data_IF_025599481262
#
_entry.id   IF_025599481262
#
_cell.length_a   1.000
_cell.length_b   1.000
_cell.length_c   1.000
_cell.angle_alpha   90.00
_cell.angle_beta   90.00
_cell.angle_gamma   90.00
#
_symmetry.space_group_name_H-M   'P 1'
#
loop_
_entity.id
_entity.type
_entity.pdbx_description
1 polymer ?
#
# COMPACT_ATOMS: atom_id res chain seq x y z
N UNK A 1 5.86 1.88 35.46
CA UNK A 1 6.10 0.62 35.02
C UNK A 1 4.93 -0.01 34.08
N UNK A 2 4.68 0.24 33.20
CA UNK A 2 3.66 -0.79 32.10
C UNK A 2 4.05 -1.75 31.22
N UNK A 3 3.91 -2.89 32.03
CA UNK A 3 4.05 -4.45 32.12
C UNK A 3 4.15 -4.65 30.37
N UNK A 4 4.72 -5.05 29.57
CA UNK A 4 4.26 -5.68 27.73
C UNK A 4 3.52 -6.58 27.60
N UNK A 5 3.00 -7.35 29.34
CA UNK A 5 1.95 -8.37 29.52
C UNK A 5 0.58 -7.71 29.04
N UNK A 6 0.44 -6.33 29.54
CA UNK A 6 -0.56 -5.80 29.86
C UNK A 6 -1.05 -5.40 28.46
N UNK A 7 -0.48 -4.57 27.68
CA UNK A 7 -0.55 -4.26 26.65
C UNK A 7 -1.05 -5.87 25.49
N UNK A 8 -0.43 -7.20 25.42
CA UNK A 8 -0.54 -8.18 24.80
C UNK A 8 -2.01 -8.85 25.30
N UNK A 9 -2.36 -8.68 26.69
CA UNK A 9 -3.83 -9.17 27.19
C UNK A 9 -5.11 -8.22 26.67
N UNK A 10 -4.60 -6.71 26.45
CA UNK A 10 -5.32 -5.96 25.65
C UNK A 10 -5.41 -6.30 24.33
N UNK A 11 -4.28 -6.55 23.54
CA UNK A 11 -4.64 -7.10 22.22
C UNK A 11 -5.30 -8.37 21.91
N UNK A 12 -4.70 -9.11 22.96
CA UNK A 12 -5.40 -10.22 22.71
C UNK A 12 -7.28 -10.05 23.07
N UNK A 13 -7.85 -9.68 23.97
CA UNK A 13 -9.18 -8.93 24.47
C UNK A 13 -9.73 -8.43 22.66
N UNK A 14 -9.03 -7.65 22.31
CA UNK A 14 -9.20 -6.87 21.06
C UNK A 14 -9.35 -7.60 19.87
N UNK A 15 -8.64 -8.69 19.73
CA UNK A 15 -8.77 -9.55 18.82
C UNK A 15 -9.58 -10.74 18.93
N UNK A 16 -9.90 -10.92 20.24
CA UNK A 16 -11.25 -11.99 20.72
C UNK A 16 -12.55 -11.51 20.01
N UNK A 17 -12.83 -9.95 20.64
CA UNK A 17 -14.20 -9.07 20.73
C UNK A 17 -13.91 -8.86 18.97
N UNK A 18 -13.10 -8.86 17.79
CA UNK A 18 -13.49 -8.78 16.81
C UNK A 18 -13.42 -10.36 16.19
N UNK A 19 -12.91 -11.06 16.38
CA UNK A 19 -13.15 -12.00 15.89
C UNK A 19 -14.62 -13.01 16.38
N UNK A 20 -15.01 -12.48 17.37
CA UNK A 20 -16.51 -12.74 17.96
C UNK A 20 -17.67 -11.88 17.09
N UNK A 21 -17.26 -10.69 16.26
CA UNK A 21 -18.19 -10.23 15.45
C UNK A 21 -17.72 -10.50 14.09
N UNK A 22 -16.67 -11.23 13.76
CA UNK A 22 -16.44 -11.90 12.24
C UNK A 22 -16.93 -13.27 12.53
N UNK A 23 -17.27 -13.88 13.44
CA UNK A 23 -17.77 -15.21 13.43
C UNK A 23 -19.54 -15.46 13.36
N UNK A 24 -19.97 -14.76 13.95
CA UNK A 24 -21.43 -14.51 13.86
C UNK A 24 -21.83 -14.06 12.52
N UNK A 25 -21.06 -13.15 11.68
CA UNK A 25 -21.48 -12.38 10.35
C UNK A 25 -21.18 -13.74 9.01
N UNK A 26 -20.14 -14.67 9.59
CA UNK A 26 -19.55 -15.57 9.06
C UNK A 26 -20.42 -16.74 8.29
N UNK A 27 -21.08 -16.93 10.31
CA UNK A 27 -22.55 -17.88 10.52
C UNK A 27 -23.64 -17.39 9.52
N UNK A 28 -23.93 -16.15 9.19
CA UNK A 28 -24.86 -15.97 8.84
C UNK A 28 -24.89 -15.78 7.22
N UNK A 29 -23.45 -15.77 6.40
CA UNK A 29 -23.04 -15.63 5.14
C UNK A 29 -23.45 -17.21 5.08
N UNK A 30 -23.08 -18.24 5.97
CA UNK A 30 -22.84 -19.63 5.63
C UNK A 30 -24.18 -20.14 5.77
N UNK A 31 -25.17 -19.61 6.68
CA UNK A 31 -26.71 -19.87 6.59
C UNK A 31 -27.28 -19.45 5.27
N UNK A 32 -27.01 -18.25 5.05
CA UNK A 32 -27.94 -17.81 4.09
C UNK A 32 -27.26 -18.88 2.51
N UNK A 33 -26.33 -19.22 2.12
CA UNK A 33 -25.49 -19.15 1.62
C UNK A 33 -25.85 -21.40 1.20
N UNK A 34 -26.22 -21.31 2.51
CA UNK A 34 -27.21 -23.11 2.55
C UNK A 34 -28.48 -22.69 2.18
N UNK A 35 -29.24 -22.13 2.25
CA UNK A 35 -30.63 -21.82 1.98
C UNK A 35 -30.84 -21.81 0.41
N UNK A 36 -29.69 -20.78 -0.30
CA UNK A 36 -29.71 -20.97 -1.62
C UNK A 36 -29.37 -22.03 -2.49
N UNK A 37 -28.79 -23.23 -1.60
CA UNK A 37 -28.10 -24.43 -2.34
C UNK A 37 -29.75 -25.23 -2.31
N UNK A 38 -30.05 -25.30 -1.26
CA UNK A 38 -31.27 -26.08 -0.73
C UNK A 38 -32.65 -25.41 -1.69
N UNK A 39 -33.19 -24.30 -2.11
CA UNK A 39 -34.02 -24.36 -2.44
C UNK A 39 -34.05 -23.89 -4.18
N UNK A 40 -33.30 -24.85 -5.02
CA UNK A 40 -33.04 -24.96 -6.51
C UNK A 40 -34.30 -24.62 -7.07
N UNK A 41 -35.94 -25.00 -6.47
CA UNK A 41 -37.04 -24.84 -7.43
C UNK A 41 -38.01 -24.10 -6.73
N UNK A 42 -38.20 -22.95 -6.94
CA UNK A 42 -39.20 -22.05 -7.03
C UNK A 42 -39.57 -21.07 -6.27
N UNK A 43 -39.16 -19.61 -6.95
CA UNK A 43 -39.41 -18.13 -7.06
C UNK A 43 -38.53 -17.45 -7.48
N UNK A 44 -38.26 -17.23 -8.73
CA UNK A 44 -37.18 -15.97 -9.79
C UNK A 44 -36.79 -14.99 -9.09
N UNK A 45 -38.55 -14.65 -8.42
CA UNK A 45 -38.07 -12.98 -8.29
C UNK A 45 -37.53 -12.88 -6.68
N UNK A 46 -38.04 -13.46 -6.01
CA UNK A 46 -37.19 -13.10 -4.81
C UNK A 46 -35.97 -13.35 -4.33
N UNK A 47 -35.43 -14.45 -5.44
CA UNK A 47 -34.17 -14.96 -5.68
C UNK A 47 -33.07 -13.99 -6.27
N UNK A 48 -33.49 -12.75 -6.85
CA UNK A 48 -32.70 -11.87 -7.26
C UNK A 48 -32.41 -10.53 -6.37
N UNK A 49 -33.35 -10.11 -5.79
CA UNK A 49 -33.36 -9.15 -4.96
C UNK A 49 -32.11 -9.82 -4.04
N UNK A 50 -31.94 -10.60 -3.19
CA UNK A 50 -31.44 -11.00 -2.32
C UNK A 50 -29.81 -11.45 -2.97
N UNK A 51 -29.76 -12.17 -4.20
CA UNK A 51 -28.77 -12.22 -4.53
C UNK A 51 -27.97 -10.37 -4.86
N UNK A 52 -29.17 -9.58 -5.22
CA UNK A 52 -28.49 -7.99 -5.46
C UNK A 52 -27.99 -7.88 -3.71
N UNK A 53 -28.73 -8.13 -2.81
CA UNK A 53 -28.45 -7.57 -1.96
C UNK A 53 -27.37 -8.40 -1.01
N UNK A 54 -27.15 -10.00 -1.08
CA UNK A 54 -25.44 -10.30 -0.98
C UNK A 54 -24.57 -9.94 -1.50
N UNK A 55 -24.73 -9.42 -3.13
CA UNK A 55 -23.62 -8.41 -3.49
C UNK A 55 -23.36 -7.40 -3.20
N UNK A 56 -24.47 -6.23 -2.43
CA UNK A 56 -24.39 -5.22 -2.05
C UNK A 56 -23.91 -5.13 -0.59
N UNK A 57 -24.29 -6.29 0.12
CA UNK A 57 -23.60 -6.44 1.72
C UNK A 57 -22.32 -6.65 1.43
N UNK A 58 -22.09 -7.69 0.62
CA UNK A 58 -20.65 -8.42 -0.03
C UNK A 58 -19.56 -6.88 -0.54
N UNK A 59 -20.31 -6.11 -1.37
CA UNK A 59 -19.54 -4.75 -1.67
C UNK A 59 -19.38 -3.63 -0.19
N UNK A 60 -20.09 -3.89 0.54
CA UNK A 60 -20.36 -3.03 1.75
C UNK A 60 -19.58 -3.15 2.64
N UNK A 61 -19.23 -4.74 2.73
CA UNK A 61 -18.53 -5.63 3.67
C UNK A 61 -16.70 -5.71 3.02
N UNK A 62 -16.48 -5.52 1.80
CA UNK A 62 -15.37 -4.89 1.42
C UNK A 62 -14.79 -3.62 1.51
N UNK A 63 -16.02 -2.64 1.20
CA UNK A 63 -15.95 -1.09 2.03
C UNK A 63 -15.49 -1.30 3.34
N UNK A 64 -16.41 -2.06 4.30
CA UNK A 64 -16.44 -1.82 5.84
C UNK A 64 -15.81 -2.75 6.22
N UNK A 65 -14.76 -4.23 5.35
CA UNK A 65 -13.83 -4.82 6.14
C UNK A 65 -12.52 -3.50 6.57
N UNK A 66 -12.93 -3.62 7.43
CA UNK A 66 -12.72 -2.57 8.53
C UNK A 66 -11.42 -1.90 7.88
N UNK A 67 -11.84 -0.35 8.40
CA UNK A 67 -10.43 0.38 8.37
C UNK A 67 -10.14 0.25 9.91
N UNK A 68 -9.28 -1.39 10.00
CA UNK A 68 -8.42 -1.30 11.00
C UNK A 68 -6.80 -0.53 10.51
N UNK A 69 -7.14 0.42 11.03
CA UNK A 69 -6.10 1.66 10.47
C UNK A 69 -4.62 1.03 11.69
N UNK A 70 -4.86 0.41 12.23
CA UNK A 70 -4.00 -0.17 12.58
C UNK A 70 -2.67 -1.04 11.72
N UNK A 71 -3.23 -1.47 10.92
CA UNK A 71 -2.30 -2.03 10.21
C UNK A 71 -2.43 -0.98 8.58
N UNK A 72 -1.39 -1.27 7.86
CA UNK A 72 -0.91 -0.51 6.33
C UNK A 72 -1.20 -1.40 5.63
N UNK A 73 -2.55 -0.70 4.85
CA UNK A 73 -3.37 -1.10 3.62
C UNK A 73 -2.80 -1.02 2.61
N UNK A 74 -2.42 -1.17 1.57
CA UNK A 74 -1.83 -1.27 0.81
C UNK A 74 -3.16 -0.80 -0.36
N UNK A 75 -3.13 0.28 -0.98
CA UNK A 75 -4.71 0.24 -1.77
C UNK A 75 -4.38 -1.17 -2.81
N UNK A 76 -5.51 -1.92 -3.58
CA UNK A 76 -5.26 -2.38 -4.84
C UNK A 76 -5.14 -0.73 -5.91
N UNK A 77 -4.45 -1.02 -6.64
CA UNK A 77 -3.20 -0.79 -7.94
C UNK A 77 -4.37 -0.79 -9.02
N UNK A 78 -4.60 0.03 -10.02
CA UNK A 78 -5.24 -0.85 -11.36
C UNK A 78 -4.49 -1.70 -11.65
N UNK A 79 -5.08 -2.25 -12.82
CA UNK A 79 -5.26 -3.85 -13.81
C UNK A 79 -4.06 -3.40 -14.17
N UNK A 80 -2.73 -3.99 -13.96
CA UNK A 80 -1.75 -4.39 -14.11
C UNK A 80 -0.89 -5.72 -15.11
N UNK A 81 -0.58 -5.34 -16.38
CA UNK A 81 -0.32 -6.25 -17.59
C UNK A 81 0.57 -7.33 -17.33
N UNK A 82 0.67 -8.64 -17.86
CA UNK A 82 2.08 -9.78 -17.59
C UNK A 82 2.93 -9.17 -17.47
N UNK A 83 3.73 -7.74 -17.80
CA UNK A 83 4.88 -7.59 -18.08
C UNK A 83 4.75 -6.27 -17.58
N UNK A 84 5.71 -6.03 -16.40
CA UNK A 84 5.48 -4.96 -15.27
C UNK A 84 7.02 -4.31 -15.72
N UNK A 85 8.20 -4.83 -15.78
CA UNK A 85 9.31 -4.27 -15.95
C UNK A 85 10.50 -5.04 -16.37
N UNK A 86 10.76 -4.78 -17.65
CA UNK A 86 11.86 -6.03 -18.22
C UNK A 86 12.76 -4.91 -18.58
N UNK A 87 14.42 -5.61 -18.11
CA UNK A 87 15.16 -5.29 -18.49
C UNK A 87 16.43 -6.04 -19.28
N UNK A 88 16.74 -5.48 -19.99
CA UNK A 88 17.99 -6.51 -20.79
C UNK A 88 19.25 -5.55 -20.70
N UNK A 89 20.67 -6.22 -21.16
CA UNK A 89 22.04 -5.72 -20.59
C UNK A 89 22.38 -4.29 -20.46
N UNK A 90 21.58 -4.04 -19.03
CA UNK A 90 21.38 -3.05 -18.26
C UNK A 90 22.89 -2.38 -17.89
N UNK A 91 23.68 -1.17 -18.55
CA UNK A 91 24.83 -0.83 -17.73
C UNK A 91 24.81 0.80 -17.39
N UNK A 92 25.35 0.98 -16.71
CA UNK A 92 25.23 2.40 -16.09
C UNK A 92 26.75 2.77 -14.99
N UNK A 93 27.35 3.72 -15.27
CA UNK A 93 28.37 4.01 -14.82
C UNK A 93 28.05 5.84 -14.63
N UNK A 94 29.00 6.57 -13.56
CA UNK A 94 29.37 7.54 -13.49
C UNK A 94 30.46 8.03 -12.90
N UNK A 95 31.07 8.07 -14.15
CA UNK A 95 32.16 8.95 -14.03
C UNK A 95 33.17 7.36 -14.33
N UNK A 96 34.09 6.97 -13.37
CA UNK A 96 35.08 5.89 -13.39
C UNK A 96 34.31 4.87 -12.73
N UNK A 97 33.40 5.02 -11.31
CA UNK A 97 32.12 4.25 -11.53
C UNK A 97 31.22 3.65 -11.69
N UNK A 98 31.38 2.34 -11.94
CA UNK A 98 30.52 1.51 -12.52
C UNK A 98 29.26 1.47 -11.10
N UNK A 99 28.11 1.35 -11.71
CA UNK A 99 26.88 1.06 -10.74
C UNK A 99 26.06 -0.35 -11.16
N UNK A 100 25.85 -0.68 -12.05
CA UNK A 100 25.30 -1.64 -12.84
C UNK A 100 26.19 -2.24 -14.29
N UNK A 101 26.23 -2.97 -14.47
CA UNK A 101 27.03 -4.11 -15.41
C UNK A 101 25.91 -5.12 -15.74
N UNK A 102 25.66 -4.81 -16.90
CA UNK A 102 25.16 -6.15 -17.90
C UNK A 102 23.99 -6.79 -17.09
N UNK A 103 23.09 -6.18 -16.40
CA UNK A 103 21.66 -6.50 -15.86
C UNK A 103 21.03 -6.89 -16.49
N UNK A 104 20.37 -7.83 -16.31
CA UNK A 104 19.09 -8.58 -17.17
C UNK A 104 17.96 -8.85 -16.07
N UNK A 105 16.70 -8.69 -16.18
CA UNK A 105 15.61 -9.01 -15.47
C UNK A 105 14.26 -8.58 -15.84
N UNK A 106 13.27 -9.96 -15.60
CA UNK A 106 11.92 -9.45 -15.78
C UNK A 106 11.31 -9.70 -14.43
N UNK A 107 10.55 -8.83 -14.30
CA UNK A 107 9.21 -8.76 -13.14
C UNK A 107 8.18 -8.81 -13.86
N UNK A 108 7.64 -10.26 -13.59
CA UNK A 108 6.03 -10.27 -14.08
C UNK A 108 5.31 -9.79 -12.99
N UNK A 109 3.94 -9.92 -13.27
CA UNK A 109 2.56 -8.89 -12.07
C UNK A 109 2.76 -10.16 -10.98
N UNK A 110 2.70 -9.68 -10.19
CA UNK A 110 2.56 -10.12 -8.16
C UNK A 110 3.40 -10.25 -7.77
N UNK A 111 4.89 -10.27 -8.90
CA UNK A 111 6.34 -10.32 -8.46
C UNK A 111 6.91 -9.14 -7.46
N UNK A 112 7.53 -9.82 -6.08
CA UNK A 112 7.95 -9.22 -5.40
C UNK A 112 10.08 -9.37 -5.70
N UNK A 113 10.38 -7.86 -5.95
CA UNK A 113 12.11 -8.41 -5.43
C UNK A 113 12.42 -7.45 -4.90
N UNK A 114 13.17 -8.08 -4.11
CA UNK A 114 14.45 -7.39 -3.06
C UNK A 114 15.61 -6.56 -3.65
N UNK A 115 16.25 -5.80 -3.58
CA UNK A 115 16.94 -5.28 -4.00
C UNK A 115 18.10 -4.82 -2.90
N UNK A 116 19.25 -5.75 -2.91
CA UNK A 116 20.15 -5.78 -1.53
C UNK A 116 21.50 -4.86 -2.01
N UNK A 117 22.31 -4.46 -1.32
CA UNK A 117 23.69 -3.87 -1.38
C UNK A 117 24.02 -2.82 -0.44
N UNK A 118 25.24 -2.27 -0.52
CA UNK A 118 25.86 -1.06 0.22
C UNK A 118 25.18 0.25 0.01
N UNK A 119 25.37 0.85 0.80
CA UNK A 119 25.02 2.06 0.27
C UNK A 119 25.27 2.77 -1.01
N UNK A 120 24.84 3.68 -1.81
CA UNK A 120 25.97 3.91 -2.91
C UNK A 120 26.32 2.97 -4.32
N UNK A 121 25.69 1.62 -3.96
CA UNK A 121 26.06 0.63 -4.99
C UNK A 121 24.95 1.20 -6.07
N UNK A 122 23.88 1.84 -5.98
CA UNK A 122 22.99 2.18 -7.44
C UNK A 122 22.00 1.77 -7.55
N UNK A 123 21.38 1.21 -6.58
CA UNK A 123 19.97 0.80 -6.21
C UNK A 123 19.49 2.57 -6.31
N UNK A 124 19.00 3.38 -6.05
CA UNK A 124 18.32 4.48 -6.26
C UNK A 124 18.49 4.74 -7.94
N UNK A 125 19.64 4.58 -8.55
CA UNK A 125 20.20 4.76 -9.85
C UNK A 125 19.03 4.12 -10.45
N UNK A 126 19.16 2.53 -10.34
CA UNK A 126 17.95 1.76 -11.11
C UNK A 126 16.50 2.33 -10.75
N UNK A 127 15.87 2.79 -9.70
CA UNK A 127 14.66 3.34 -9.57
C UNK A 127 14.69 4.41 -10.45
N UNK A 128 15.66 5.26 -10.23
CA UNK A 128 15.35 6.76 -11.17
C UNK A 128 15.12 5.80 -13.38
N UNK A 129 16.33 5.15 -13.37
CA UNK A 129 16.64 4.80 -14.73
C UNK A 129 15.20 3.86 -15.15
N UNK A 130 14.05 2.66 -14.03
CA UNK A 130 12.75 2.40 -14.02
C UNK A 130 11.81 3.64 -14.35
N UNK A 131 12.03 5.16 -13.81
CA UNK A 131 11.07 5.97 -13.72
C UNK A 131 11.27 6.82 -15.52
N UNK A 132 12.50 6.47 -15.67
CA UNK A 132 12.98 7.89 -17.20
C UNK A 132 13.22 8.90 -16.15
N UNK A 133 13.67 9.27 -15.48
CA UNK A 133 14.65 9.89 -14.77
C UNK A 133 15.85 9.67 -14.73
N UNK A 134 16.37 9.14 -14.88
CA UNK A 134 17.80 8.49 -15.27
C UNK A 134 17.80 7.99 -16.54
N UNK A 135 18.92 8.23 -17.76
CA UNK A 135 19.18 6.90 -19.23
C UNK A 135 20.19 6.36 -18.66
N UNK A 136 19.56 4.98 -19.13
CA UNK A 136 20.96 4.19 -18.97
C UNK A 136 22.15 4.40 -20.01
N UNK A 137 23.21 4.06 -19.82
CA UNK A 137 24.51 4.55 -20.73
C UNK A 137 24.54 2.96 -21.50
N UNK A 138 24.04 1.85 -21.48
CA UNK A 138 23.14 0.77 -22.65
C UNK A 138 22.82 -0.19 -21.76
N UNK A 139 21.91 -0.73 -23.04
CA UNK A 139 20.76 -1.56 -22.91
C UNK A 139 19.43 -1.53 -22.64
N UNK A 140 18.63 -1.82 -22.04
CA UNK A 140 17.35 -1.14 -22.59
C UNK A 140 16.25 -1.64 -21.19
N UNK A 141 15.56 -0.72 -20.86
CA UNK A 141 14.10 -0.60 -19.64
C UNK A 141 13.21 -0.42 -20.77
N UNK A 142 12.39 -1.26 -20.41
CA UNK A 142 10.60 -1.65 -20.72
C UNK A 142 9.90 -1.88 -19.50
N UNK A 143 8.91 -0.66 -19.27
CA UNK A 143 7.92 -0.62 -18.56
C UNK A 143 6.82 -0.48 -19.04
N UNK A 144 5.61 -1.80 -18.47
CA UNK A 144 4.49 -2.00 -19.16
C UNK A 144 3.35 -0.99 -19.16
N UNK A 145 2.83 -1.02 -20.15
CA UNK A 145 1.76 0.35 -20.39
C UNK A 145 0.80 0.22 -19.52
N UNK A 146 0.59 -0.55 -18.95
CA UNK A 146 -0.27 -0.46 -17.50
C UNK A 146 -0.30 -0.10 -16.34
N UNK A 147 1.29 0.31 -16.04
CA UNK A 147 2.25 0.51 -14.95
C UNK A 147 1.88 1.82 -14.11
N UNK A 148 1.46 1.81 -13.08
CA UNK A 148 1.57 3.10 -12.90
C UNK A 148 2.50 2.94 -11.70
N UNK A 149 4.29 3.80 -11.54
CA UNK A 149 4.92 4.12 -10.43
C UNK A 149 4.82 4.70 -9.43
N UNK A 150 4.73 3.92 -8.48
CA UNK A 150 5.06 4.94 -6.91
C UNK A 150 5.91 4.53 -6.45
N UNK A 151 6.68 5.80 -6.18
CA UNK A 151 7.91 6.38 -5.44
C UNK A 151 8.34 7.89 -5.00
N UNK A 152 8.50 7.58 -3.65
CA UNK A 152 9.25 8.57 -3.10
C UNK A 152 10.73 8.81 -2.56
N UNK A 153 11.01 9.65 -3.84
CA UNK A 153 12.46 9.73 -3.20
C UNK A 153 12.77 10.13 -2.01
N UNK A 154 13.62 9.16 -1.46
CA UNK A 154 14.70 9.59 0.34
C UNK A 154 15.12 10.53 0.71
N UNK A 155 15.51 11.17 -0.32
CA UNK A 155 16.54 12.68 -0.45
C UNK A 155 15.56 13.58 -0.67
N UNK A 156 13.87 14.22 -0.35
CA UNK A 156 13.33 15.09 -0.43
C UNK A 156 13.56 16.22 0.17
N UNK A 157 14.54 17.12 -0.37
CA UNK A 157 14.75 18.45 -0.46
C UNK A 157 13.26 19.51 -0.41
N UNK A 158 12.13 18.83 -0.99
CA UNK A 158 10.58 19.19 -1.36
C UNK A 158 9.51 19.43 -0.26
N UNK A 159 10.19 18.27 1.04
CA UNK A 159 9.27 18.68 2.32
C UNK A 159 9.41 20.22 2.96
N UNK A 160 8.42 20.83 2.93
CA UNK A 160 8.55 21.69 4.03
C UNK A 160 9.12 21.25 5.69
N UNK A 161 9.92 21.80 6.07
CA UNK A 161 10.39 21.66 7.53
C UNK A 161 9.07 21.76 8.61
N UNK A 162 8.71 23.29 8.17
CA UNK A 162 7.80 23.80 9.16
C UNK A 162 6.42 22.93 9.24
N UNK A 163 6.11 22.16 8.26
CA UNK A 163 4.67 21.43 8.02
C UNK A 163 4.81 20.02 8.91
N UNK A 164 3.82 20.20 9.80
CA UNK A 164 3.32 19.06 9.74
C UNK A 164 3.38 17.90 9.57
N UNK A 165 3.74 16.76 10.19
CA UNK A 165 3.68 15.25 9.48
C UNK A 165 2.10 15.13 9.05
N UNK A 166 0.95 15.28 9.23
CA UNK A 166 0.34 15.47 8.98
C UNK A 166 0.05 16.07 7.66
N UNK A 167 0.11 17.51 7.87
CA UNK A 167 0.01 18.25 6.82
C UNK A 167 0.48 17.74 5.95
N UNK A 168 1.89 17.79 5.85
CA UNK A 168 3.07 16.91 4.52
C UNK A 168 1.84 15.87 4.17
N UNK A 169 1.38 15.14 4.68
CA UNK A 169 0.11 13.71 3.99
C UNK A 169 -0.83 13.54 3.58
N UNK A 170 -1.30 15.04 3.95
CA UNK A 170 -3.04 15.25 3.67
C UNK A 170 -3.05 16.34 3.14
N UNK A 171 -2.36 17.14 2.86
CA UNK A 171 -2.48 18.64 2.00
C UNK A 171 -3.65 19.12 2.96
N UNK A 172 -3.54 19.12 4.35
CA UNK A 172 -4.33 19.54 5.34
C UNK A 172 -5.76 19.49 4.99
N UNK A 173 -6.06 18.34 4.18
CA UNK A 173 -7.66 17.51 4.08
C UNK A 173 -7.62 16.66 5.49
N UNK A 174 -9.27 16.52 5.44
CA UNK A 174 -9.61 15.61 6.80
C UNK A 174 -9.62 14.54 5.81
N UNK A 175 -10.07 14.79 4.43
CA UNK A 175 -10.41 13.09 4.03
C UNK A 175 -9.12 12.95 2.76
N UNK A 176 -8.55 12.04 2.49
CA UNK A 176 -7.72 11.81 1.12
C UNK A 176 -8.14 10.95 0.18
N UNK A 177 -8.16 10.91 -0.87
CA UNK A 177 -7.71 9.90 -2.00
C UNK A 177 -6.67 8.92 -1.76
N UNK A 178 -6.14 7.66 -1.37
CA UNK A 178 -4.72 6.59 -1.53
C UNK A 178 -5.44 5.92 -2.87
N UNK A 179 -4.83 6.09 -3.76
CA UNK A 179 -5.45 5.58 -5.10
C UNK A 179 -7.01 5.71 -5.32
N UNK A 180 -7.78 5.09 -5.82
CA UNK A 180 -8.92 5.20 -5.95
C UNK A 180 -9.98 5.26 -4.56
N UNK A 181 -9.84 5.29 -3.15
CA UNK A 181 -10.34 5.05 -1.80
C UNK A 181 -10.16 6.42 -1.48
N UNK A 182 -11.24 6.90 -1.19
CA UNK A 182 -11.07 8.08 -0.35
C UNK A 182 -11.72 7.44 0.95
N UNK A 183 -10.69 8.16 2.06
CA UNK A 183 -10.06 7.82 3.44
C UNK A 183 -9.92 9.36 4.42
N UNK A 184 -10.76 9.20 5.66
CA UNK A 184 -10.02 9.95 6.89
C UNK A 184 -8.66 10.13 6.81
N UNK A 185 -7.82 11.25 6.79
CA UNK A 185 -6.34 11.45 6.70
C UNK A 185 -5.52 10.95 7.88
N UNK A 186 -6.28 11.56 9.09
CA UNK A 186 -5.80 11.10 9.85
C UNK A 186 -5.33 9.83 10.63
N UNK A 187 -6.48 8.70 10.24
CA UNK A 187 -6.97 7.44 10.43
C UNK A 187 -5.65 7.04 9.42
N UNK A 188 -5.57 7.55 8.51
CA UNK A 188 -4.12 6.96 7.24
C UNK A 188 -3.50 7.11 7.84
N UNK A 189 -2.82 8.11 8.31
CA UNK A 189 -1.45 8.66 8.96
C UNK A 189 -1.34 7.62 10.45
N UNK A 190 -2.08 7.25 11.05
CA UNK A 190 -1.93 6.63 12.23
C UNK A 190 -1.43 5.02 12.00
N UNK A 191 -2.59 4.69 10.41
CA UNK A 191 -1.73 3.38 10.02
C UNK A 191 -0.24 3.33 10.19
N UNK A 192 0.65 4.27 9.74
CA UNK A 192 1.89 4.42 9.49
C UNK A 192 2.50 4.33 11.25
N UNK A 193 1.68 4.66 12.23
CA UNK A 193 2.24 4.68 13.39
C UNK A 193 2.31 5.73 14.37
N UNK A 194 1.58 6.45 13.28
CA UNK A 194 1.85 8.54 14.11
C UNK A 194 0.46 8.21 14.65
N UNK A 195 0.25 8.22 15.76
CA UNK A 195 -0.64 8.40 16.84
C UNK A 195 -0.82 10.27 17.34
N UNK A 196 -1.72 10.01 17.30
CA UNK A 196 -2.08 11.78 18.23
C UNK A 196 -0.96 12.64 18.16
N UNK A 197 -0.30 13.28 18.84
CA UNK A 197 0.92 14.40 19.55
C UNK A 197 1.79 14.27 17.82
N UNK A 198 2.07 12.49 17.22
CA UNK A 198 3.09 12.62 16.74
C UNK A 198 2.10 13.60 15.05
N UNK A 199 1.61 13.12 15.07
CA UNK A 199 0.71 13.58 13.45
C UNK A 199 1.32 15.44 13.60
N UNK A 200 1.11 16.25 14.60
CA UNK A 200 1.40 17.31 14.65
C UNK A 200 3.06 18.06 14.89
N UNK A 201 3.72 17.08 14.71
CA UNK A 201 5.49 17.17 14.82
C UNK A 201 6.09 17.86 13.21
N UNK A 202 6.86 18.88 13.28
CA UNK A 202 7.10 19.06 12.26
C UNK A 202 7.72 18.09 11.48
N UNK A 203 7.99 18.24 10.26
CA UNK A 203 8.51 17.31 9.62
C UNK A 203 10.23 17.32 9.43
N UNK A 204 10.89 18.37 9.66
CA UNK A 204 12.25 18.79 9.75
C UNK A 204 12.95 18.12 11.47
N UNK A 205 11.70 17.54 12.53
CA UNK A 205 12.34 17.12 13.30
C UNK A 205 12.65 15.66 13.54
N UNK A 206 12.05 14.72 12.20
CA UNK A 206 11.32 13.75 12.39
C UNK A 206 12.98 12.80 12.42
N UNK A 207 13.00 11.18 13.07
CA UNK A 207 13.90 10.56 13.13
C UNK A 207 14.13 10.07 11.55
N UNK A 208 14.88 8.96 11.26
CA UNK A 208 15.38 8.71 9.80
C UNK A 208 14.36 7.38 9.97
N UNK A 209 14.14 6.77 11.50
CA UNK A 209 13.09 5.62 10.98
C UNK A 209 11.55 6.22 10.84
N UNK A 210 10.97 7.60 11.52
CA UNK A 210 9.88 8.57 11.34
C UNK A 210 10.07 8.49 9.88
N UNK A 211 11.11 9.12 9.19
CA UNK A 211 11.37 9.84 8.19
C UNK A 211 11.17 8.80 6.83
N UNK A 212 11.79 7.30 7.21
CA UNK A 212 10.69 6.27 6.51
C UNK A 212 9.65 5.95 6.38
N UNK A 213 9.23 6.03 7.08
CA UNK A 213 7.25 5.69 7.43
C UNK A 213 6.77 6.54 6.81
N UNK A 214 6.82 7.97 7.08
CA UNK A 214 6.76 9.20 6.30
C UNK A 214 6.25 8.64 4.59
N UNK A 215 8.08 8.60 4.44
CA UNK A 215 8.06 8.11 2.47
C UNK A 215 7.02 7.43 2.31
N UNK A 216 6.81 6.04 2.93
CA UNK A 216 5.93 4.96 2.43
C UNK A 216 4.31 5.29 2.98
N UNK A 217 4.33 6.80 3.69
CA UNK A 217 2.85 6.77 3.77
C UNK A 217 2.53 8.06 2.39
N UNK A 218 4.01 8.65 1.79
CA UNK A 218 3.49 9.18 0.94
C UNK A 218 3.92 8.60 -0.30
N UNK A 219 4.30 7.49 -0.36
CA UNK A 219 4.47 6.36 -1.74
C UNK A 219 2.95 5.96 -2.25
N UNK A 220 2.60 4.88 -0.74
CA UNK A 220 1.43 4.21 -0.88
C UNK A 220 0.19 5.14 -1.18
N UNK A 221 -0.11 6.67 -0.80
CA UNK A 221 -1.02 7.91 -1.17
C UNK A 221 -1.19 7.63 -2.77
N UNK A 222 -0.51 7.66 -3.76
CA UNK A 222 -0.08 7.47 -4.85
C UNK A 222 -1.47 6.80 -5.45
N UNK A 223 -1.05 5.33 -5.23
CA UNK A 223 -2.19 4.40 -5.76
C UNK A 223 -1.80 3.41 -6.74
N UNK A 224 -0.28 3.75 -7.27
CA UNK A 224 0.37 3.10 -8.51
C UNK A 224 0.51 1.28 -8.11
N UNK A 225 0.08 0.25 -8.80
CA UNK A 225 0.46 -0.63 -9.15
C UNK A 225 1.84 -1.46 -9.19
N UNK A 226 2.83 -0.39 -9.37
CA UNK A 226 4.25 -1.05 -8.81
C UNK A 226 4.63 -0.07 -7.91
N UNK A 227 5.51 -0.71 -7.05
CA UNK A 227 5.87 -0.09 -5.56
C UNK A 227 7.45 -0.11 -5.69
N UNK A 228 8.07 1.33 -5.83
CA UNK A 228 9.41 1.17 -5.90
C UNK A 228 9.84 1.68 -4.09
N UNK A 229 10.48 0.67 -3.08
CA UNK A 229 10.24 0.99 -1.79
C UNK A 229 12.21 0.95 -1.20
#
# INVERSE_FOLDING_TARGET
EGNYSTYLDKKSTHLKVEGRKGEKRQKRLKEELEWVRSNAKGRQTKSKARLARYEEMAAEADKMRKLDFEEIQIPPGPRLGSIVVEVNNLSKAFGDKVLVDDLSFTLPRNGIVGVIGPNGAGKTTLFKMIQGLETPDSGAIKVGDTVKISYVDQSRANIDPKKTLWAVVSDELDYINVGQVEMPSRAYVSAFGFKGPDQQKPAGVLSGGERNRLNLALTLKEGGNLLLL
#
